data_IF_812359668456
#
_entry.id   IF_812359668456
#
_cell.length_a   1.000
_cell.length_b   1.000
_cell.length_c   1.000
_cell.angle_alpha   90.00
_cell.angle_beta   90.00
_cell.angle_gamma   90.00
#
_symmetry.space_group_name_H-M   'P 1'
#
loop_
_entity.id
_entity.type
_entity.pdbx_description
1 polymer ?
#
# COMPACT_ATOMS: atom_id res chain seq x y z
N UNK A 1 0.87 15.68 -33.94
CA UNK A 1 0.11 16.07 -32.62
C UNK A 1 0.67 14.98 -31.24
N UNK A 2 1.56 15.53 -30.62
CA UNK A 2 1.76 15.02 -29.64
C UNK A 2 0.70 14.86 -28.07
N UNK A 3 0.49 13.30 -28.07
CA UNK A 3 -0.78 13.38 -26.93
C UNK A 3 0.45 13.55 -25.00
N UNK A 4 -0.36 13.40 -24.60
CA UNK A 4 -0.17 14.16 -23.11
C UNK A 4 -0.47 12.89 -22.45
N UNK A 5 -0.14 12.15 -21.38
CA UNK A 5 -0.42 11.46 -20.83
C UNK A 5 -1.21 11.99 -19.32
N UNK A 6 -2.44 11.86 -18.74
CA UNK A 6 -3.02 12.12 -18.02
C UNK A 6 -3.69 11.06 -17.28
N UNK A 7 -3.26 11.08 -15.85
CA UNK A 7 -3.52 9.54 -14.88
C UNK A 7 -4.10 10.01 -13.18
N UNK A 8 -4.24 8.88 -12.84
CA UNK A 8 -4.65 9.06 -11.44
C UNK A 8 -5.03 8.12 -11.23
N UNK A 9 -4.10 7.69 -9.95
CA UNK A 9 -4.49 6.35 -8.88
C UNK A 9 -6.10 6.78 -8.22
N UNK A 10 -6.31 5.04 -7.92
CA UNK A 10 -6.84 4.53 -6.73
C UNK A 10 -6.04 3.62 -5.78
N UNK A 11 -6.06 4.06 -4.88
CA UNK A 11 -5.35 3.21 -3.85
C UNK A 11 -6.49 2.65 -2.55
N UNK A 12 -5.95 1.46 -2.73
CA UNK A 12 -6.89 0.38 -1.56
C UNK A 12 -5.90 0.08 -0.49
N UNK A 13 -5.84 0.06 0.84
CA UNK A 13 -5.07 -0.05 1.62
C UNK A 13 -5.92 -1.14 2.97
N UNK A 14 -5.32 -2.24 3.43
CA UNK A 14 -6.18 -2.82 4.52
C UNK A 14 -5.48 -2.65 5.59
N UNK A 15 -6.84 -1.67 6.79
CA UNK A 15 -5.92 -1.41 7.58
C UNK A 15 -5.20 -2.36 8.77
N UNK A 16 -4.12 -2.07 9.42
CA UNK A 16 -3.68 -2.41 10.42
C UNK A 16 -4.11 -2.56 12.05
N UNK A 17 -5.99 -2.94 12.16
CA UNK A 17 -6.65 -3.13 13.17
C UNK A 17 -7.14 -4.56 13.81
N UNK A 18 -6.75 -4.72 15.07
CA UNK A 18 -7.22 -5.52 15.64
C UNK A 18 -8.49 -5.92 15.50
N UNK A 19 -9.51 -5.64 15.26
CA UNK A 19 -11.06 -6.19 14.92
C UNK A 19 -11.50 -5.34 13.63
N UNK A 20 -12.40 -6.08 13.22
CA UNK A 20 -12.84 -5.82 11.81
C UNK A 20 -13.51 -3.80 11.85
N UNK A 21 -14.03 -3.83 10.69
CA UNK A 21 -14.21 -2.25 10.79
C UNK A 21 -15.66 -2.08 11.02
N UNK A 22 -16.57 -2.84 11.23
CA UNK A 22 -17.65 -2.92 11.81
C UNK A 22 -18.14 -3.68 13.25
N UNK A 23 -17.57 -4.73 13.50
CA UNK A 23 -17.68 -5.50 14.33
C UNK A 23 -16.18 -6.35 15.14
N UNK A 24 -16.10 -7.12 16.23
CA UNK A 24 -15.18 -7.74 16.99
C UNK A 24 -15.04 -9.08 16.37
N UNK A 25 -15.21 -9.15 15.37
CA UNK A 25 -14.03 -10.20 14.60
C UNK A 25 -12.65 -9.98 14.58
N UNK A 26 -11.92 -10.58 14.46
CA UNK A 26 -10.76 -10.85 14.14
C UNK A 26 -10.08 -9.78 13.23
N UNK A 27 -9.11 -9.11 12.78
CA UNK A 27 -8.72 -8.61 11.30
C UNK A 27 -7.31 -9.64 11.67
N UNK A 28 -7.19 -10.86 11.25
CA UNK A 28 -6.24 -11.63 11.34
C UNK A 28 -5.33 -11.97 9.52
N UNK A 29 -5.00 -11.29 8.80
CA UNK A 29 -4.51 -11.81 7.41
C UNK A 29 -3.83 -13.01 7.49
N UNK A 30 -3.02 -13.88 8.81
CA UNK A 30 -2.26 -14.53 8.58
C UNK A 30 -3.22 -15.94 9.00
N UNK A 31 -4.26 -15.98 9.20
CA UNK A 31 -5.66 -16.90 9.54
C UNK A 31 -5.67 -17.60 7.89
N UNK A 32 -5.24 -19.01 8.23
CA UNK A 32 -5.43 -19.78 6.65
C UNK A 32 -6.66 -20.80 6.53
N UNK A 33 -7.41 -20.84 8.06
CA UNK A 33 -8.68 -21.43 8.12
C UNK A 33 -9.98 -20.53 7.18
N UNK A 34 -10.70 -20.85 6.57
CA UNK A 34 -11.62 -20.15 5.90
C UNK A 34 -12.54 -20.03 6.46
N UNK A 35 -13.75 -18.60 6.68
CA UNK A 35 -14.40 -18.22 7.34
C UNK A 35 -14.58 -18.86 8.80
N UNK A 36 -13.69 -18.55 9.65
CA UNK A 36 -13.05 -18.54 11.04
C UNK A 36 -13.49 -17.36 11.58
N UNK A 37 -12.77 -16.11 11.32
CA UNK A 37 -13.09 -15.00 11.50
C UNK A 37 -14.19 -14.18 10.80
N UNK A 38 -15.19 -14.45 11.33
CA UNK A 38 -16.66 -14.11 10.94
C UNK A 38 -17.19 -14.42 12.16
N UNK A 39 -18.34 -13.19 11.75
CA UNK A 39 -19.68 -12.94 13.04
C UNK A 39 -20.97 -12.51 12.30
N UNK A 40 -21.97 -12.82 12.84
CA UNK A 40 -23.65 -12.43 11.98
C UNK A 40 -23.37 -10.99 11.60
N UNK A 41 -22.51 -9.84 12.24
CA UNK A 41 -22.48 -8.64 11.87
C UNK A 41 -21.87 -8.56 10.01
N UNK A 42 -20.66 -9.19 9.99
CA UNK A 42 -19.66 -9.13 8.87
C UNK A 42 -20.48 -9.97 7.76
N UNK A 43 -21.08 -11.39 8.39
CA UNK A 43 -21.85 -12.16 7.55
C UNK A 43 -23.27 -11.31 7.04
N UNK A 44 -23.62 -10.30 7.57
CA UNK A 44 -24.78 -9.60 6.77
C UNK A 44 -25.94 -10.57 7.56
N UNK A 45 -25.69 -10.79 8.37
CA UNK A 45 -27.39 -11.75 9.21
C UNK A 45 -28.46 -10.70 9.50
N UNK A 46 -29.79 -10.69 9.12
CA UNK A 46 -30.58 -9.82 9.63
C UNK A 46 -30.75 -9.62 11.05
N UNK A 47 -31.02 -8.42 11.34
CA UNK A 47 -31.55 -8.05 13.07
C UNK A 47 -29.44 -7.73 13.44
N UNK A 48 -28.85 -7.30 12.71
CA UNK A 48 -27.27 -7.38 12.89
C UNK A 48 -27.39 -5.91 12.96
N UNK A 49 -25.88 -4.90 14.01
CA UNK A 49 -26.14 -3.53 14.13
C UNK A 49 -24.53 -3.72 13.79
N UNK A 50 -24.11 -3.01 13.16
CA UNK A 50 -22.68 -2.19 12.74
C UNK A 50 -22.29 -1.52 13.34
N UNK A 51 -20.83 -1.67 14.13
CA UNK A 51 -20.09 -0.72 15.28
C UNK A 51 -18.92 -0.61 14.91
N UNK A 52 -18.72 1.16 14.33
CA UNK A 52 -17.17 1.65 13.95
C UNK A 52 -16.42 1.48 14.49
N UNK A 53 -15.20 1.00 14.31
CA UNK A 53 -13.94 0.80 14.88
C UNK A 53 -13.21 2.14 14.65
N UNK A 54 -12.60 2.16 16.10
CA UNK A 54 -12.31 4.26 16.31
C UNK A 54 -10.69 4.13 15.81
N UNK A 55 -9.76 2.18 16.11
CA UNK A 55 -8.87 2.68 15.38
C UNK A 55 -8.55 2.77 13.88
N UNK A 56 -9.38 2.41 13.23
CA UNK A 56 -9.53 2.65 11.51
C UNK A 56 -9.79 4.06 11.79
N UNK A 57 -10.92 4.94 11.78
CA UNK A 57 -10.70 6.05 11.80
C UNK A 57 -9.73 6.72 12.28
N UNK A 58 -8.51 6.45 13.27
CA UNK A 58 -7.69 7.52 13.71
C UNK A 58 -6.66 7.32 12.79
N UNK A 59 -6.48 5.63 12.46
CA UNK A 59 -5.47 5.54 11.38
C UNK A 59 -5.50 6.05 10.02
N UNK A 60 -6.94 6.50 9.15
CA UNK A 60 -6.89 7.02 8.29
C UNK A 60 -7.03 8.71 8.45
N UNK A 61 -7.46 9.14 9.77
CA UNK A 61 -7.13 10.49 9.99
C UNK A 61 -5.06 10.50 10.13
N UNK A 62 -4.79 9.87 10.70
CA UNK A 62 -3.29 10.18 10.84
C UNK A 62 -2.72 9.95 9.00
N UNK A 63 -3.13 9.12 8.26
CA UNK A 63 -2.53 9.36 6.75
C UNK A 63 -3.02 10.74 6.08
N UNK A 64 -4.02 11.23 6.84
CA UNK A 64 -4.74 12.68 6.00
C UNK A 64 -3.85 13.35 6.76
N UNK A 65 -3.40 13.21 8.07
CA UNK A 65 -2.80 14.61 8.18
C UNK A 65 -1.36 14.64 7.75
N UNK A 66 -0.90 13.35 7.37
CA UNK A 66 0.44 12.96 6.82
C UNK A 66 0.90 13.76 5.42
N UNK A 67 -0.35 13.45 5.20
CA UNK A 67 -0.58 13.89 3.52
C UNK A 67 -0.88 15.47 3.45
N UNK A 68 -1.14 16.10 4.52
CA UNK A 68 -1.49 17.46 4.03
C UNK A 68 -3.20 17.83 4.13
N UNK A 69 -3.58 17.03 4.41
CA UNK A 69 -5.09 16.72 4.04
C UNK A 69 -5.89 17.84 5.13
N UNK A 70 -7.09 18.23 4.92
CA UNK A 70 -7.99 18.48 5.46
C UNK A 70 -9.01 17.39 6.16
N UNK A 71 -9.03 17.43 7.65
CA UNK A 71 -10.27 16.42 8.18
C UNK A 71 -11.39 17.11 8.10
N UNK A 72 -11.81 16.72 7.66
CA UNK A 72 -13.60 16.78 7.73
C UNK A 72 -14.13 17.10 9.08
N UNK A 73 -14.88 18.00 9.50
CA UNK A 73 -15.54 18.27 10.80
C UNK A 73 -16.42 17.48 11.08
N UNK A 74 -17.02 16.60 9.98
CA UNK A 74 -18.46 15.67 9.87
C UNK A 74 -18.52 14.47 9.01
N UNK A 75 -18.18 13.63 9.21
CA UNK A 75 -18.29 12.46 8.11
C UNK A 75 -19.44 11.47 8.51
N UNK A 76 -19.98 10.52 7.35
CA UNK A 76 -20.79 9.59 7.69
C UNK A 76 -20.14 8.20 6.58
N UNK A 77 -21.35 7.27 7.06
CA UNK A 77 -20.98 6.32 5.65
C UNK A 77 -22.40 5.68 5.19
N UNK A 78 -22.15 5.61 3.83
CA UNK A 78 -23.06 5.05 2.83
C UNK A 78 -23.05 3.77 2.54
N UNK A 79 -24.48 3.44 1.92
CA UNK A 79 -24.27 1.66 1.28
C UNK A 79 -23.76 1.94 0.01
N UNK A 80 -23.08 1.12 -0.27
CA UNK A 80 -22.67 0.93 -1.96
C UNK A 80 -23.42 0.17 -2.24
N UNK A 81 -23.98 -0.24 -3.23
CA UNK A 81 -24.93 -1.21 -3.15
C UNK A 81 -24.93 -1.98 -4.05
N UNK A 82 -24.28 -3.63 -4.68
CA UNK A 82 -24.07 -4.24 -5.51
C UNK A 82 -24.39 -5.70 -4.81
N UNK A 83 -24.57 -6.79 -5.93
CA UNK A 83 -24.69 -8.21 -5.49
C UNK A 83 -23.39 -9.02 -6.22
N UNK A 84 -22.48 -9.24 -5.20
CA UNK A 84 -21.75 -10.25 -5.69
C UNK A 84 -21.21 -11.03 -4.35
N UNK A 85 -20.87 -12.55 -4.94
CA UNK A 85 -21.02 -13.95 -3.87
C UNK A 85 -20.06 -13.60 -2.77
N UNK A 86 -18.65 -12.36 -2.47
CA UNK A 86 -17.83 -12.31 -1.28
C UNK A 86 -18.60 -11.01 -0.62
N UNK A 87 -19.58 -10.58 -1.22
CA UNK A 87 -20.31 -9.41 -0.31
C UNK A 87 -21.74 -9.52 0.16
N UNK A 88 -21.45 -10.37 1.65
CA UNK A 88 -22.53 -10.89 1.86
C UNK A 88 -24.24 -10.49 2.53
N UNK A 89 -23.48 -9.07 2.66
CA UNK A 89 -24.77 -7.70 2.96
C UNK A 89 -25.55 -7.48 1.64
N UNK A 90 -24.97 -8.03 0.56
CA UNK A 90 -25.31 -7.23 -0.67
C UNK A 90 -24.98 -5.85 -0.85
N UNK A 91 -24.42 -4.60 -0.40
CA UNK A 91 -23.83 -3.82 -0.08
C UNK A 91 -22.76 -3.84 0.53
N UNK A 92 -21.76 -2.49 0.21
CA UNK A 92 -20.45 -2.23 1.18
C UNK A 92 -20.66 -0.96 1.92
N UNK A 93 -20.08 -1.04 2.92
CA UNK A 93 -20.24 0.42 3.61
C UNK A 93 -19.24 0.84 3.46
N UNK A 94 -19.51 1.89 3.11
CA UNK A 94 -18.20 3.12 2.54
C UNK A 94 -18.18 4.16 2.22
N UNK A 95 -17.75 5.33 2.18
CA UNK A 95 -17.74 6.73 2.25
C UNK A 95 -18.40 7.66 1.00
N UNK A 96 -19.13 8.20 0.68
CA UNK A 96 -19.25 8.71 -0.94
C UNK A 96 -18.93 10.64 -0.82
N UNK A 97 -19.80 11.07 -0.40
CA UNK A 97 -20.26 12.42 -0.04
C UNK A 97 -19.73 13.10 0.82
N UNK A 98 -19.60 12.48 2.22
CA UNK A 98 -18.53 13.14 3.42
C UNK A 98 -17.47 12.43 3.37
N UNK A 99 -16.54 11.96 3.03
CA UNK A 99 -14.96 11.68 3.42
C UNK A 99 -14.53 12.03 4.71
N UNK A 100 -13.68 11.08 5.32
CA UNK A 100 -12.99 11.85 6.43
C UNK A 100 -11.90 12.91 6.16
N UNK A 101 -11.32 12.83 4.80
CA UNK A 101 -9.99 13.45 4.74
C UNK A 101 -10.46 14.11 2.95
N UNK A 102 -10.30 15.32 2.87
CA UNK A 102 -10.28 15.88 2.08
C UNK A 102 -9.23 16.85 1.41
N UNK A 103 -8.66 16.58 -0.03
CA UNK A 103 -7.22 16.88 -0.26
C UNK A 103 -6.16 17.08 0.08
N UNK A 104 -5.12 17.53 0.26
CA UNK A 104 -3.69 16.95 0.26
C UNK A 104 -2.75 16.75 -0.58
N UNK A 105 -1.86 16.70 -0.81
CA UNK A 105 -0.80 16.42 -1.66
C UNK A 105 0.71 15.90 -1.47
N UNK A 106 1.39 14.91 -2.32
CA UNK A 106 3.08 14.31 -2.12
C UNK A 106 3.61 14.73 -3.39
N UNK A 107 4.65 15.61 -2.86
CA UNK A 107 5.42 15.92 -3.76
C UNK A 107 6.51 14.40 -4.08
N UNK A 108 6.50 14.63 -5.39
CA UNK A 108 7.63 13.36 -5.91
C UNK A 108 8.98 14.14 -6.77
N UNK A 109 9.57 13.21 -5.90
CA UNK A 109 11.45 13.78 -5.80
C UNK A 109 11.68 14.03 -7.07
N UNK A 110 11.65 12.57 -7.91
CA UNK A 110 11.90 11.97 -8.84
C UNK A 110 12.03 13.26 -10.22
N UNK A 111 10.64 14.00 -10.27
CA UNK A 111 10.30 14.84 -11.23
C UNK A 111 9.68 16.03 -10.66
N UNK A 112 9.83 16.49 -9.68
CA UNK A 112 9.48 17.71 -9.03
C UNK A 112 8.41 17.95 -8.99
N UNK A 113 7.72 16.92 -9.17
CA UNK A 113 6.24 17.37 -9.62
C UNK A 113 5.41 17.28 -8.28
N UNK A 114 3.84 17.91 -8.20
CA UNK A 114 3.45 17.29 -6.99
C UNK A 114 1.98 17.30 -7.30
N UNK A 115 1.42 15.94 -6.80
CA UNK A 115 -0.08 14.80 -6.82
C UNK A 115 -0.61 15.67 -5.27
N UNK A 116 -1.76 15.81 -6.18
CA UNK A 116 -2.61 16.38 -5.37
C UNK A 116 -3.56 14.80 -5.13
N UNK A 117 -3.93 14.76 -3.78
CA UNK A 117 -5.24 14.37 -3.38
C UNK A 117 -6.64 14.31 -3.39
N UNK A 118 -7.72 13.79 -4.17
CA UNK A 118 -9.14 14.27 -4.18
C UNK A 118 -9.74 14.12 -2.64
N UNK A 119 -9.61 12.80 -2.05
CA UNK A 119 -10.16 12.30 -0.85
C UNK A 119 -9.18 10.99 -0.02
N UNK A 120 -9.00 10.92 0.97
CA UNK A 120 -9.16 9.69 1.66
C UNK A 120 -10.29 9.20 2.52
N UNK A 121 -10.74 7.98 2.36
CA UNK A 121 -11.99 7.55 2.81
C UNK A 121 -12.11 6.14 3.43
N UNK A 122 -12.77 5.94 4.56
CA UNK A 122 -12.79 4.44 5.26
C UNK A 122 -14.15 3.49 4.33
N UNK A 123 -13.50 2.40 4.57
CA UNK A 123 -14.62 1.50 3.56
C UNK A 123 -14.35 -0.04 4.39
N UNK A 124 -15.36 -0.85 3.94
CA UNK A 124 -15.39 -2.61 4.44
C UNK A 124 -14.96 -3.56 3.24
N UNK A 125 -13.25 -4.22 3.77
CA UNK A 125 -13.18 -5.49 2.46
C UNK A 125 -14.00 -6.03 1.81
N UNK A 126 -14.38 -6.70 1.12
CA UNK A 126 -15.15 -7.90 0.94
C UNK A 126 -14.29 -9.02 1.24
N UNK A 127 -15.26 -10.33 0.67
CA UNK A 127 -14.48 -11.58 0.62
C UNK A 127 -13.47 -12.04 -0.12
N UNK A 128 -13.15 -13.08 0.44
CA UNK A 128 -12.40 -13.53 -0.89
C UNK A 128 -13.02 -14.61 -1.96
N UNK A 129 -12.93 -14.56 -3.28
CA UNK A 129 -13.57 -15.50 -4.01
C UNK A 129 -11.95 -16.48 -4.86
N UNK A 130 -12.55 -17.93 -4.97
CA UNK A 130 -11.59 -18.53 -5.14
C UNK A 130 -11.80 -19.65 -6.85
N UNK A 131 -12.17 -18.90 -7.50
CA UNK A 131 -12.62 -19.98 -8.76
C UNK A 131 -11.78 -21.52 -8.82
N UNK A 132 -12.34 -22.39 -8.87
CA UNK A 132 -11.52 -23.66 -9.36
C UNK A 132 -12.11 -24.17 -11.19
N UNK A 133 -11.07 -24.06 -11.39
CA UNK A 133 -11.10 -24.75 -13.04
C UNK A 133 -10.61 -26.13 -12.86
N UNK A 134 -10.65 -26.74 -14.07
CA UNK A 134 -10.23 -27.75 -14.61
C UNK A 134 -9.61 -28.41 -13.87
N UNK A 135 -8.05 -27.25 -13.91
CA UNK A 135 -6.68 -27.50 -13.86
C UNK A 135 -6.41 -27.51 -12.36
N UNK A 136 -7.12 -27.11 -11.75
CA UNK A 136 -6.79 -26.54 -10.31
C UNK A 136 -6.80 -27.99 -9.47
N UNK A 137 -5.98 -28.86 -9.17
CA UNK A 137 -6.04 -30.11 -7.76
C UNK A 137 -5.55 -28.93 -7.12
N UNK A 138 -6.86 -28.90 -6.49
CA UNK A 138 -6.95 -28.70 -4.94
C UNK A 138 -6.81 -29.72 -4.08
N UNK A 139 -5.91 -30.08 -3.87
CA UNK A 139 -5.76 -31.22 -2.79
C UNK A 139 -6.95 -31.08 -1.41
N UNK A 140 -7.29 -31.85 -1.54
CA UNK A 140 -8.72 -32.00 -0.73
C UNK A 140 -8.62 -31.92 0.66
N UNK A 141 -7.77 -31.66 1.28
CA UNK A 141 -7.12 -31.30 2.64
C UNK A 141 -7.76 -29.98 3.82
N UNK A 142 -8.46 -29.12 2.93
CA UNK A 142 -8.66 -28.15 3.34
C UNK A 142 -10.40 -28.22 3.34
N UNK A 143 -11.22 -29.58 3.01
CA UNK A 143 -12.63 -29.72 3.56
C UNK A 143 -12.91 -30.98 3.68
N UNK A 144 -12.07 -31.85 4.51
CA UNK A 144 -11.98 -33.30 5.22
C UNK A 144 -12.51 -32.78 6.25
N UNK A 145 -14.08 -32.87 6.08
CA UNK A 145 -14.73 -33.35 8.03
C UNK A 145 -14.32 -34.66 8.39
N UNK A 146 -14.67 -34.83 9.45
CA UNK A 146 -14.30 -35.28 10.54
C UNK A 146 -14.53 -37.09 10.07
N UNK A 147 -15.64 -37.09 9.29
CA UNK A 147 -16.28 -38.14 8.52
C UNK A 147 -15.88 -39.03 7.06
N UNK A 148 -14.21 -38.15 6.98
CA UNK A 148 -13.79 -38.77 5.99
C UNK A 148 -14.60 -38.97 4.54
N UNK A 149 -15.50 -38.18 4.39
CA UNK A 149 -16.09 -37.73 2.60
C UNK A 149 -15.67 -36.83 2.37
N UNK A 150 -14.91 -37.59 0.98
CA UNK A 150 -14.40 -36.33 -0.25
C UNK A 150 -15.81 -35.18 -0.43
N UNK A 151 -15.75 -34.16 -0.46
CA UNK A 151 -16.47 -33.24 -1.22
C UNK A 151 -16.32 -33.22 -2.66
N UNK A 152 -17.04 -33.90 -3.49
CA UNK A 152 -16.63 -33.81 -4.60
C UNK A 152 -17.14 -32.50 -5.17
N UNK A 153 -16.03 -31.16 -5.08
CA UNK A 153 -16.09 -30.17 -5.78
C UNK A 153 -16.33 -30.34 -7.09
N UNK A 154 -17.25 -29.86 -7.63
CA UNK A 154 -17.44 -30.16 -9.69
C UNK A 154 -16.62 -28.76 -10.08
N UNK A 155 -15.85 -29.66 -11.19
CA UNK A 155 -15.38 -28.28 -12.09
C UNK A 155 -16.10 -26.88 -12.11
N UNK A 156 -15.52 -25.82 -11.96
CA UNK A 156 -16.66 -24.24 -12.12
C UNK A 156 -17.54 -24.07 -11.01
N UNK A 157 -16.98 -24.53 -9.54
CA UNK A 157 -17.67 -23.71 -8.27
C UNK A 157 -16.52 -22.83 -7.95
N UNK A 158 -17.29 -21.97 -7.55
CA UNK A 158 -16.66 -21.03 -6.55
C UNK A 158 -16.45 -21.07 -5.44
N UNK A 159 -15.07 -20.87 -4.79
CA UNK A 159 -15.16 -20.77 -3.18
C UNK A 159 -15.43 -19.70 -2.26
N UNK A 160 -16.23 -19.53 -1.20
CA UNK A 160 -15.91 -18.01 -0.75
C UNK A 160 -15.32 -17.93 0.67
N UNK A 161 -14.13 -17.37 0.84
CA UNK A 161 -13.98 -17.27 2.33
C UNK A 161 -14.03 -16.04 2.81
N UNK A 162 -15.14 -15.12 3.75
CA UNK A 162 -15.36 -14.63 4.38
C UNK A 162 -14.81 -13.49 5.88
N UNK A 163 -12.96 -14.59 6.10
CA UNK A 163 -12.04 -14.06 6.67
C UNK A 163 -11.76 -12.67 6.12
N UNK A 164 -11.70 -11.86 4.97
CA UNK A 164 -11.65 -10.54 4.67
C UNK A 164 -12.76 -10.18 4.68
N UNK A 165 -13.63 -10.13 4.55
CA UNK A 165 -15.16 -9.92 4.76
C UNK A 165 -15.58 -8.73 6.29
N UNK A 166 -15.79 -7.20 5.69
CA UNK A 166 -15.61 -6.34 7.15
C UNK A 166 -14.33 -5.85 7.52
N UNK A 167 -13.01 -5.96 6.78
CA UNK A 167 -11.50 -5.54 7.07
C UNK A 167 -11.86 -4.31 6.48
N UNK A 168 -11.12 -3.38 7.69
CA UNK A 168 -11.10 -2.02 7.48
C UNK A 168 -9.92 -1.72 6.39
N UNK A 169 -10.71 -1.12 5.23
CA UNK A 169 -10.04 -0.49 4.36
C UNK A 169 -10.14 1.14 3.74
N UNK A 170 -9.18 1.72 3.67
CA UNK A 170 -9.02 3.05 3.08
C UNK A 170 -8.55 2.97 1.83
N UNK A 171 -9.20 3.71 1.39
CA UNK A 171 -9.45 4.36 -0.13
C UNK A 171 -8.60 5.67 -0.41
N UNK A 172 -7.96 6.01 -1.23
CA UNK A 172 -6.76 6.92 -1.37
C UNK A 172 -7.09 7.45 -2.54
N UNK A 173 -7.90 8.69 -2.91
CA UNK A 173 -8.16 8.68 -4.94
C UNK A 173 -7.31 10.50 -4.84
N UNK A 174 -6.33 10.22 -6.02
CA UNK A 174 -5.51 11.29 -6.48
C UNK A 174 -6.34 12.32 -7.24
N UNK A 175 -5.63 13.39 -7.92
CA UNK A 175 -6.40 14.28 -9.07
C UNK A 175 -5.53 13.06 -9.79
N UNK A 176 -6.16 13.75 -11.30
CA UNK A 176 -5.15 12.87 -12.41
C UNK A 176 -3.46 13.83 -12.84
N UNK A 177 -2.83 13.82 -11.49
CA UNK A 177 -1.64 15.12 -12.23
C UNK A 177 -0.71 14.25 -12.93
N UNK A 178 -0.79 12.22 -12.63
CA UNK A 178 0.46 11.93 -13.29
C UNK A 178 0.57 12.40 -14.86
N UNK A 179 2.02 12.30 -15.33
CA UNK A 179 2.26 12.12 -16.60
C UNK A 179 2.94 10.79 -16.88
N UNK A 180 3.76 10.19 -16.32
CA UNK A 180 4.56 8.70 -16.71
C UNK A 180 4.18 7.51 -15.57
N UNK A 181 4.50 6.49 -15.82
CA UNK A 181 4.44 5.24 -15.37
C UNK A 181 5.34 5.56 -14.17
N UNK A 182 6.48 6.28 -13.77
CA UNK A 182 7.27 6.40 -13.26
C UNK A 182 6.97 7.07 -12.14
N UNK A 183 6.18 8.23 -12.01
CA UNK A 183 5.52 9.25 -11.45
C UNK A 183 4.45 8.24 -10.59
N UNK A 184 4.11 7.38 -11.54
CA UNK A 184 2.64 6.54 -10.14
C UNK A 184 3.45 5.80 -9.35
N UNK A 185 4.50 4.77 -9.82
CA UNK A 185 5.20 3.97 -9.20
C UNK A 185 5.49 4.73 -7.89
N UNK A 186 6.22 5.90 -8.23
CA UNK A 186 7.14 6.32 -6.79
C UNK A 186 6.06 7.09 -5.82
N UNK A 187 4.75 7.56 -6.47
CA UNK A 187 3.79 7.77 -5.50
C UNK A 187 3.01 7.04 -5.00
N UNK A 188 2.84 5.91 -5.34
CA UNK A 188 2.45 4.43 -5.00
C UNK A 188 3.81 3.79 -3.83
N UNK A 189 4.79 4.02 -3.87
CA UNK A 189 5.70 3.39 -2.92
C UNK A 189 5.88 4.64 -1.79
N UNK A 190 5.78 5.57 -2.31
CA UNK A 190 6.13 6.60 -1.20
C UNK A 190 4.98 6.37 -0.38
N UNK A 191 3.61 6.57 -0.32
CA UNK A 191 2.26 6.11 -0.10
C UNK A 191 2.70 4.41 0.99
N UNK A 192 2.84 3.57 0.71
CA UNK A 192 3.18 2.22 1.13
C UNK A 192 4.29 2.63 2.43
N UNK A 193 5.35 3.48 2.00
CA UNK A 193 6.07 3.66 3.31
C UNK A 193 5.58 4.48 4.43
N UNK A 194 4.64 5.46 4.21
CA UNK A 194 3.99 6.26 5.15
C UNK A 194 2.92 5.79 5.74
N UNK A 195 2.13 4.49 4.94
CA UNK A 195 1.19 3.65 6.21
C UNK A 195 2.24 2.81 6.79
N UNK A 196 3.63 2.38 6.74
CA UNK A 196 4.18 1.49 7.37
C UNK A 196 4.82 2.38 8.45
N UNK A 197 4.75 3.34 8.39
CA UNK A 197 5.24 4.20 9.19
C UNK A 197 4.44 4.74 10.40
N UNK A 198 3.36 5.02 9.88
CA UNK A 198 2.05 5.04 10.71
C UNK A 198 2.17 4.10 11.37
N UNK A 199 2.18 3.20 11.45
CA UNK A 199 1.44 1.82 11.36
C UNK A 199 0.41 1.61 10.94
N UNK A 200 -0.13 2.15 9.80
CA UNK A 200 -1.89 2.30 9.53
C UNK A 200 -2.06 0.80 9.19
N UNK A 201 -1.20 0.17 8.06
CA UNK A 201 -1.23 -0.75 7.33
C UNK A 201 0.37 -1.24 6.99
N UNK A 202 0.77 -2.85 6.69
CA UNK A 202 1.57 -3.05 5.84
C UNK A 202 1.99 -3.02 4.83
N UNK A 203 0.19 -2.86 3.83
CA UNK A 203 0.45 -1.97 2.48
C UNK A 203 1.42 -3.67 1.96
N UNK A 204 0.93 -4.62 1.86
CA UNK A 204 2.04 -5.97 0.63
C UNK A 204 0.95 -5.86 -0.11
N UNK A 205 1.58 -5.55 -1.50
CA UNK A 205 0.50 -5.84 -2.44
C UNK A 205 0.65 -6.97 -2.70
N UNK A 206 1.56 -8.10 -2.44
CA UNK A 206 1.54 -9.34 -3.21
C UNK A 206 0.72 -10.42 -2.13
N UNK A 207 0.74 -9.83 -0.60
CA UNK A 207 -0.46 -10.41 -0.34
C UNK A 207 -1.96 -9.79 -0.32
N UNK A 208 -1.77 -8.87 -1.04
CA UNK A 208 -3.14 -8.03 -1.84
C UNK A 208 -3.47 -6.96 -0.78
N UNK A 209 -2.98 -6.73 0.27
CA UNK A 209 -3.08 -5.54 1.70
C UNK A 209 -3.00 -4.40 0.91
N UNK A 210 -2.69 -4.27 -0.44
CA UNK A 210 -2.52 -3.05 -1.39
C UNK A 210 -3.00 -3.27 -2.38
N UNK A 211 -3.75 -2.34 -2.79
CA UNK A 211 -4.23 -2.23 -4.30
C UNK A 211 -3.88 -0.96 -4.93
N UNK A 212 -3.48 -1.18 -6.55
CA UNK A 212 -3.53 -0.25 -7.32
C UNK A 212 -4.41 -0.11 -8.42
N UNK A 213 -4.98 0.85 -8.52
CA UNK A 213 -6.27 0.75 -9.46
C UNK A 213 -5.30 2.47 -10.87
N UNK A 214 -5.29 2.37 -11.58
CA UNK A 214 -4.68 3.06 -12.97
C UNK A 214 -6.02 3.94 -13.67
N UNK A 215 -6.29 5.03 -13.47
CA UNK A 215 -7.15 5.68 -14.51
C UNK A 215 -6.39 6.57 -15.27
N UNK A 216 -6.17 6.02 -16.86
CA UNK A 216 -5.00 6.24 -17.59
C UNK A 216 -6.31 7.15 -18.98
N UNK A 217 -5.52 8.24 -19.15
CA UNK A 217 -6.00 9.03 -20.80
C UNK A 217 -5.63 9.70 -21.42
N UNK A 218 -5.21 9.75 -22.90
CA UNK A 218 -4.51 10.38 -23.62
C UNK A 218 -4.89 11.98 -23.97
N UNK A 219 -4.65 13.29 -23.19
CA UNK A 219 -4.91 14.74 -23.87
C UNK A 219 -4.09 15.28 -24.51
N UNK A 220 -4.43 16.31 -25.35
CA UNK A 220 -3.76 17.13 -26.31
C UNK A 220 -4.15 18.88 -26.24
N UNK A 221 -3.39 19.53 -26.39
CA UNK A 221 -3.44 20.46 -26.93
C UNK A 221 -4.23 20.84 -28.29
N UNK A 222 -5.28 21.30 -28.37
CA UNK A 222 -5.86 22.13 -29.48
C UNK A 222 -6.23 23.36 -30.03
N UNK A 223 -5.78 23.61 -30.68
CA UNK A 223 -6.06 25.43 -30.64
C UNK A 223 -6.18 26.41 -29.20
N UNK A 224 -5.15 26.24 -28.88
CA UNK A 224 -4.79 26.97 -27.78
C UNK A 224 -5.55 25.87 -26.52
N UNK A 225 -6.42 25.26 -26.57
CA UNK A 225 -7.57 24.99 -25.60
C UNK A 225 -6.48 23.27 -25.06
N UNK A 226 -6.30 22.73 -23.95
CA UNK A 226 -6.65 21.46 -23.27
C UNK A 226 -7.49 20.87 -23.61
N UNK A 227 -7.61 19.70 -24.36
CA UNK A 227 -8.90 18.74 -24.15
C UNK A 227 -8.11 17.28 -23.53
N UNK A 228 -9.08 16.80 -22.60
CA UNK A 228 -8.60 15.59 -21.91
C UNK A 228 -8.79 14.09 -22.99
N UNK A 229 -7.90 13.35 -22.68
CA UNK A 229 -8.58 11.79 -23.70
C UNK A 229 -9.97 11.42 -23.02
N UNK A 230 -10.48 10.26 -23.24
CA UNK A 230 -11.36 9.24 -22.92
C UNK A 230 -10.47 8.48 -21.84
N UNK A 231 -11.34 8.30 -20.76
CA UNK A 231 -10.48 7.31 -19.77
C UNK A 231 -10.75 6.31 -19.49
N UNK A 232 -9.43 5.09 -19.13
CA UNK A 232 -9.52 4.04 -19.26
C UNK A 232 -9.10 3.68 -17.66
N UNK A 233 -10.01 2.67 -17.33
CA UNK A 233 -9.80 2.36 -16.11
C UNK A 233 -8.78 0.92 -16.21
N UNK A 234 -7.75 0.57 -15.09
CA UNK A 234 -7.03 -0.49 -15.25
C UNK A 234 -7.01 -1.33 -13.73
N UNK A 235 -7.50 -2.29 -13.98
CA UNK A 235 -7.43 -3.18 -12.29
C UNK A 235 -6.88 -4.19 -12.89
N UNK A 236 -6.98 -4.80 -11.42
CA UNK A 236 -5.71 -6.46 -11.25
C UNK A 236 -3.92 -6.16 -11.58
N UNK A 237 -3.72 -4.98 -10.29
CA UNK A 237 -2.29 -4.29 -10.20
C UNK A 237 -1.92 -4.82 -9.12
N UNK A 238 -1.40 -5.73 -9.08
CA UNK A 238 -0.74 -6.63 -7.50
C UNK A 238 0.91 -6.14 -6.94
N UNK A 239 2.08 -5.56 -7.92
CA UNK A 239 2.74 -5.03 -7.40
C UNK A 239 3.25 -3.59 -8.39
N UNK A 240 4.28 -3.22 -8.47
CA UNK A 240 4.78 -1.57 -8.33
C UNK A 240 5.32 -2.03 -9.88
N UNK A 241 6.00 -3.45 -10.17
CA UNK A 241 6.42 -3.86 -11.84
C UNK A 241 5.07 -3.65 -12.39
N UNK A 242 4.15 -4.45 -11.79
CA UNK A 242 2.26 -4.62 -12.54
C UNK A 242 1.85 -2.88 -12.90
N UNK A 243 2.76 -1.59 -12.12
CA UNK A 243 1.64 -0.46 -11.75
C UNK A 243 2.25 0.16 -13.05
N UNK A 244 3.81 0.01 -13.14
CA UNK A 244 4.82 0.29 -14.10
C UNK A 244 4.74 -0.12 -15.54
N UNK A 245 4.25 -1.53 -15.63
CA UNK A 245 3.57 -2.42 -16.57
C UNK A 245 2.40 -1.94 -17.38
N UNK A 246 1.48 -2.16 -16.49
CA UNK A 246 -0.10 -1.75 -16.96
C UNK A 246 -0.10 0.01 -17.62
N UNK A 247 0.40 1.11 -17.19
CA UNK A 247 0.13 2.26 -17.26
C UNK A 247 0.87 2.63 -18.61
N UNK A 248 2.40 2.23 -18.67
CA UNK A 248 2.80 1.79 -20.26
C UNK A 248 2.57 1.40 -21.32
N UNK A 249 2.12 -0.18 -20.72
CA UNK A 249 1.25 -0.85 -21.50
C UNK A 249 -0.20 0.43 -22.55
N UNK A 250 -0.85 0.96 -21.46
CA UNK A 250 -1.94 1.55 -21.64
C UNK A 250 -1.83 3.04 -22.42
N UNK A 251 -0.89 3.46 -22.15
CA UNK A 251 -0.55 4.89 -22.91
C UNK A 251 -0.58 4.38 -24.31
N UNK A 252 0.68 3.45 -24.69
CA UNK A 252 1.20 2.86 -25.77
C UNK A 252 -0.32 2.72 -26.36
N UNK A 253 -1.28 1.59 -26.07
CA UNK A 253 -2.16 1.25 -26.93
C UNK A 253 -3.67 2.48 -26.93
N UNK A 254 -3.58 2.99 -26.57
CA UNK A 254 -4.39 4.54 -26.55
C UNK A 254 -3.32 5.40 -27.89
N UNK A 255 -2.46 5.78 -27.41
CA UNK A 255 -1.60 6.24 -28.43
C UNK A 255 -2.06 5.82 -29.89
N UNK A 256 -2.06 4.36 -30.01
CA UNK A 256 -1.78 3.44 -31.17
C UNK A 256 -3.18 3.83 -32.24
N UNK A 257 -4.30 3.51 -30.81
CA UNK A 257 -5.74 4.32 -31.46
C UNK A 257 -5.88 5.39 -32.17
N UNK A 258 -5.51 6.31 -30.98
CA UNK A 258 -5.27 7.72 -31.75
C UNK A 258 -4.89 7.87 -33.25
N UNK A 259 -3.52 7.82 -33.17
CA UNK A 259 -3.20 7.71 -34.32
C UNK A 259 -3.64 6.99 -35.46
N UNK A 260 -3.99 6.08 -35.44
CA UNK A 260 -5.45 5.74 -36.47
C UNK A 260 -6.31 5.82 -36.75
N UNK A 261 -6.65 7.62 -36.16
CA UNK A 261 -7.99 8.04 -36.07
C UNK A 261 -9.07 7.17 -35.81
N UNK A 262 -8.85 6.20 -34.85
CA UNK A 262 -10.09 5.43 -33.84
C UNK A 262 -9.70 6.00 -32.42
N UNK A 263 -11.33 6.25 -32.26
CA UNK A 263 -11.45 6.22 -30.91
C UNK A 263 -11.05 5.39 -29.50
N UNK A 264 -11.11 6.51 -28.53
CA UNK A 264 -10.75 5.39 -27.41
C UNK A 264 -12.10 5.43 -26.80
N UNK A 265 -12.50 3.95 -25.84
CA UNK A 265 -13.84 4.06 -25.55
C UNK A 265 -13.57 3.83 -24.22
N UNK A 266 -14.27 4.22 -23.17
CA UNK A 266 -14.10 4.48 -21.85
C UNK A 266 -14.95 3.00 -21.40
N UNK A 267 -13.42 2.16 -20.67
CA UNK A 267 -14.40 0.69 -20.61
C UNK A 267 -13.01 0.15 -19.07
N UNK A 268 -13.26 -0.84 -18.64
CA UNK A 268 -12.61 -0.97 -17.24
C UNK A 268 -11.96 -2.34 -18.05
N UNK A 269 -10.52 -1.97 -17.87
CA UNK A 269 -9.26 -3.13 -18.73
C UNK A 269 -8.86 -3.83 -17.00
N UNK A 270 -8.28 -5.14 -17.01
CA UNK A 270 -7.58 -6.09 -16.37
C UNK A 270 -5.87 -6.21 -16.88
N UNK A 271 -5.15 -5.87 -16.03
CA UNK A 271 -3.81 -6.04 -16.19
C UNK A 271 -3.42 -8.09 -16.42
N UNK A 272 -2.71 -8.18 -17.44
CA UNK A 272 -2.66 -9.66 -17.23
C UNK A 272 -1.03 -9.68 -17.32
N UNK A 273 -0.86 -10.15 -16.52
CA UNK A 273 0.68 -9.94 -15.95
C UNK A 273 1.60 -11.27 -16.62
N UNK A 274 1.37 -12.19 -17.31
CA UNK A 274 1.78 -13.14 -17.55
C UNK A 274 2.11 -12.79 -19.72
N UNK A 275 0.96 -12.54 -20.17
CA UNK A 275 0.99 -11.24 -21.20
C UNK A 275 1.55 -10.23 -21.19
N UNK A 276 1.51 -9.54 -19.90
CA UNK A 276 2.14 -7.74 -19.92
C UNK A 276 1.10 -7.06 -20.81
N UNK A 277 -0.34 -7.44 -21.06
CA UNK A 277 -0.82 -6.26 -22.21
C UNK A 277 -2.47 -6.05 -21.13
N UNK A 278 -3.28 -5.26 -21.31
CA UNK A 278 -4.42 -5.06 -20.54
C UNK A 278 -5.84 -5.43 -21.78
N UNK A 279 -6.42 -6.25 -20.93
CA UNK A 279 -7.69 -6.84 -21.53
C UNK A 279 -8.91 -6.55 -21.03
N UNK A 280 -9.67 -6.19 -22.02
CA UNK A 280 -10.99 -5.58 -21.77
C UNK A 280 -11.86 -6.49 -20.84
N UNK A 281 -12.24 -6.20 -19.70
CA UNK A 281 -13.03 -6.65 -18.69
C UNK A 281 -14.22 -6.39 -18.65
N UNK A 282 -14.88 -5.20 -18.85
CA UNK A 282 -16.45 -4.80 -19.21
C UNK A 282 -16.22 -2.95 -19.96
N UNK A 283 -17.49 -3.18 -20.53
CA UNK A 283 -18.05 -1.55 -20.86
C UNK A 283 -18.77 -1.20 -19.92
N UNK A 284 -18.75 1.11 -20.08
CA UNK A 284 -19.64 1.70 -19.46
C UNK A 284 -20.98 1.49 -19.38
N UNK A 285 -21.18 0.43 -20.65
CA UNK A 285 -22.92 0.33 -20.86
C UNK A 285 -23.22 -0.50 -19.29
N UNK A 286 -22.40 -1.20 -19.09
CA UNK A 286 -23.02 -2.04 -17.67
C UNK A 286 -21.87 -1.66 -16.33
N UNK A 287 -21.94 -0.22 -16.51
CA UNK A 287 -21.30 0.34 -14.96
C UNK A 287 -22.32 0.10 -14.09
N UNK A 288 -22.40 -0.39 -12.70
CA UNK A 288 -23.27 -0.62 -11.69
C UNK A 288 -23.68 0.95 -11.45
N UNK A 289 -24.75 1.19 -11.44
CA UNK A 289 -25.54 2.35 -10.80
C UNK A 289 -25.75 1.60 -8.75
N UNK A 290 -24.79 2.29 -8.04
CA UNK A 290 -24.92 1.81 -6.17
C UNK A 290 -25.45 2.31 -5.90
N UNK A 291 -26.67 3.33 -6.13
CA UNK A 291 -27.60 3.44 -5.83
C UNK A 291 -27.20 4.19 -4.05
N UNK A 292 -26.03 5.09 -3.81
CA UNK A 292 -25.63 5.32 -2.97
C UNK A 292 -26.95 5.88 -1.90
N UNK A 293 -26.90 5.84 -0.04
CA UNK A 293 -27.57 6.55 0.29
C UNK A 293 -27.08 6.04 1.65
N UNK A 294 -27.36 7.27 3.05
CA UNK A 294 -26.91 6.96 4.18
C UNK A 294 -26.92 5.54 4.78
N UNK A 295 -25.45 5.37 5.50
CA UNK A 295 -26.27 3.90 6.60
C UNK A 295 -27.08 4.08 7.65
N UNK A 296 -28.64 3.87 7.25
CA UNK A 296 -29.41 3.91 8.79
C UNK A 296 -28.62 4.19 9.96
N UNK A 297 -27.75 2.25 10.31
CA UNK A 297 -27.57 2.09 11.53
C UNK A 297 -26.36 2.86 12.06
N UNK A 298 -25.35 3.63 11.05
CA UNK A 298 -24.50 4.24 12.22
C UNK A 298 -24.71 5.96 11.29
N UNK A 299 -24.91 6.19 12.32
CA UNK A 299 -25.30 7.99 12.39
C UNK A 299 -23.44 8.66 12.19
N UNK A 300 -24.33 9.76 11.66
CA UNK A 300 -22.64 10.76 11.16
C UNK A 300 -22.16 11.15 12.44
N UNK A 301 -20.93 10.86 12.26
CA UNK A 301 -20.12 11.76 13.43
C UNK A 301 -19.36 12.43 13.32
N UNK A 302 -18.45 13.33 14.19
CA UNK A 302 -17.95 14.23 13.97
C UNK A 302 -16.32 14.03 14.58
N UNK A 303 -15.48 14.73 13.56
CA UNK A 303 -13.71 14.23 14.11
C UNK A 303 -13.90 15.10 15.14
N UNK A 304 -14.05 16.05 15.44
CA UNK A 304 -13.31 16.56 16.70
C UNK A 304 -13.34 15.54 18.31
N UNK A 305 -14.50 14.77 17.80
CA UNK A 305 -14.88 13.95 18.90
C UNK A 305 -13.19 12.83 19.37
N UNK A 306 -12.63 12.88 18.10
CA UNK A 306 -11.19 12.27 17.93
C UNK A 306 -10.05 13.27 18.43
N UNK A 307 -9.06 12.76 19.16
CA UNK A 307 -7.69 13.79 19.73
C UNK A 307 -7.07 14.19 18.58
N UNK A 308 -7.49 15.14 17.50
CA UNK A 308 -6.69 15.27 16.56
C UNK A 308 -5.23 16.23 17.07
N UNK A 309 -5.22 16.93 18.05
CA UNK A 309 -4.20 17.38 18.43
C UNK A 309 -2.56 16.29 18.51
N UNK A 310 -2.98 15.01 19.87
CA UNK A 310 -2.30 14.21 20.16
C UNK A 310 -2.34 12.91 18.16
N UNK A 311 -2.48 13.11 17.99
CA UNK A 311 -2.78 12.17 16.62
C UNK A 311 -1.87 12.98 15.30
N UNK A 312 -1.67 14.22 15.64
CA UNK A 312 -0.40 14.84 15.15
C UNK A 312 0.65 15.52 15.34
N UNK A 313 0.30 14.93 16.87
CA UNK A 313 1.62 14.82 17.24
C UNK A 313 3.03 13.89 17.48
N UNK A 314 1.73 12.86 17.69
CA UNK A 314 2.21 11.64 17.90
C UNK A 314 2.91 10.94 16.76
N UNK A 315 2.49 11.85 15.41
CA UNK A 315 3.29 11.41 14.21
C UNK A 315 4.67 11.22 14.11
N UNK A 316 5.21 9.83 13.55
CA UNK A 316 6.75 9.96 13.53
C UNK A 316 7.23 11.37 12.78
N UNK A 317 8.62 10.98 12.65
CA UNK A 317 9.23 11.55 11.05
C UNK A 317 8.84 10.57 9.92
N UNK A 318 8.37 11.66 8.78
CA UNK A 318 7.63 10.93 7.96
C UNK A 318 9.17 10.25 7.28
N UNK A 319 8.76 9.60 5.93
CA UNK A 319 10.18 9.23 5.02
C UNK A 319 10.83 9.76 4.22
N UNK A 320 10.15 10.92 3.90
CA UNK A 320 10.73 12.06 2.82
C UNK A 320 11.45 12.77 3.70
N UNK A 321 11.07 13.53 5.17
CA UNK A 321 11.67 14.15 5.96
C UNK A 321 13.05 13.51 6.57
N UNK A 322 12.92 11.98 6.43
CA UNK A 322 14.03 11.24 7.32
C UNK A 322 15.09 11.00 6.29
N UNK A 323 14.52 10.81 5.01
CA UNK A 323 15.99 10.56 3.72
C UNK A 323 16.32 12.19 3.48
N UNK A 324 15.59 13.25 3.54
CA UNK A 324 16.33 14.79 3.67
C UNK A 324 17.20 14.84 4.90
N UNK A 325 16.82 14.41 6.30
CA UNK A 325 17.81 14.72 6.70
C UNK A 325 18.75 13.39 7.09
N UNK A 326 19.04 12.51 6.30
CA UNK A 326 20.11 11.44 6.23
C UNK A 326 21.18 12.07 5.43
N UNK A 327 20.36 12.03 4.27
CA UNK A 327 21.04 13.10 3.49
C UNK A 327 22.82 14.60 3.75
N UNK A 328 21.56 14.93 4.70
CA UNK A 328 22.07 16.21 5.26
C UNK A 328 23.09 16.21 6.73
N UNK A 329 22.61 15.01 7.21
CA UNK A 329 23.43 14.77 8.74
C UNK A 329 24.41 13.55 8.55
N UNK A 330 23.82 12.86 7.55
CA UNK A 330 25.01 11.97 7.73
C UNK A 330 25.44 11.64 6.19
N UNK A 331 25.24 12.79 5.26
CA UNK A 331 25.97 12.74 4.32
C UNK A 331 26.11 11.06 3.08
N UNK A 332 25.05 10.37 3.12
CA UNK A 332 24.72 9.47 2.12
C UNK A 332 23.79 9.71 1.27
N UNK A 333 23.90 9.08 -0.12
CA UNK A 333 23.82 9.73 -0.94
C UNK A 333 22.09 9.45 -0.90
N UNK A 334 21.36 9.64 -2.28
CA UNK A 334 19.92 9.84 -1.74
C UNK A 334 19.54 8.17 -2.18
N UNK A 335 19.88 7.15 -2.90
CA UNK A 335 19.34 5.91 -2.79
C UNK A 335 19.92 5.17 -1.57
N UNK A 336 20.81 5.57 -0.98
CA UNK A 336 21.49 4.87 0.09
C UNK A 336 20.30 5.29 1.48
N UNK A 337 19.74 6.99 1.78
CA UNK A 337 18.63 6.91 2.11
C UNK A 337 17.47 6.75 1.97
N UNK A 338 16.77 6.27 0.71
CA UNK A 338 15.93 5.49 0.14
C UNK A 338 15.89 4.20 0.81
N UNK A 339 17.05 4.08 0.57
CA UNK A 339 17.29 2.32 0.95
C UNK A 339 16.89 2.17 2.69
N UNK A 340 17.15 2.62 3.31
CA UNK A 340 17.70 3.24 4.58
C UNK A 340 15.80 3.12 5.07
N UNK A 341 15.48 4.22 4.65
CA UNK A 341 14.31 4.64 4.94
C UNK A 341 12.96 3.83 4.53
N UNK A 342 13.14 2.75 3.97
CA UNK A 342 12.49 1.80 3.79
C UNK A 342 11.48 0.88 4.32
N UNK A 343 12.36 0.68 5.46
CA UNK A 343 11.63 0.08 6.59
C UNK A 343 12.13 1.36 8.07
N UNK A 344 11.31 1.55 8.66
CA UNK A 344 11.50 2.46 9.99
C UNK A 344 12.32 1.89 11.05
N UNK A 345 12.12 0.37 11.23
CA UNK A 345 13.62 -0.16 12.03
C UNK A 345 14.61 0.25 11.67
N UNK A 346 14.79 -0.46 9.82
CA UNK A 346 16.13 0.03 9.66
C UNK A 346 16.61 1.39 9.30
N UNK A 347 15.80 2.09 9.26
CA UNK A 347 16.02 3.74 9.59
C UNK A 347 16.71 3.95 10.51
N UNK A 348 16.08 3.90 11.89
CA UNK A 348 16.16 3.63 13.53
C UNK A 348 17.55 2.96 13.88
N UNK A 349 17.54 1.96 13.05
CA UNK A 349 18.81 0.88 13.55
C UNK A 349 20.07 1.64 13.36
N UNK A 350 19.92 2.40 12.01
CA UNK A 350 21.30 3.03 11.41
C UNK A 350 21.44 3.87 11.73
N UNK A 351 20.66 5.05 12.22
CA UNK A 351 20.58 6.30 13.17
C UNK A 351 21.39 6.53 14.51
N UNK A 352 20.82 4.90 15.14
CA UNK A 352 21.54 4.61 16.82
C UNK A 352 22.89 4.47 16.08
N UNK A 353 23.24 3.33 15.27
CA UNK A 353 24.65 2.79 15.43
C UNK A 353 25.42 4.43 14.48
N UNK A 354 25.28 4.61 13.55
CA UNK A 354 25.65 6.27 12.94
C UNK A 354 26.63 7.45 14.48
N UNK A 355 25.18 7.22 15.60
CA UNK A 355 25.18 8.16 16.44
C UNK A 355 26.36 8.14 17.43
N UNK A 356 26.78 6.51 17.45
CA UNK A 356 27.93 5.38 18.29
C UNK A 356 29.12 5.74 17.30
N UNK A 357 29.32 5.34 16.47
CA UNK A 357 30.16 6.02 15.43
C UNK A 357 30.72 7.32 15.37
N UNK A 358 30.07 8.36 15.86
CA UNK A 358 29.75 9.75 15.55
C UNK A 358 30.72 10.30 17.26
N UNK A 359 30.31 9.85 18.45
CA UNK A 359 31.23 9.62 19.35
C UNK A 359 32.01 9.19 19.81
N UNK A 360 32.93 8.39 18.83
CA UNK A 360 33.65 7.65 18.96
C UNK A 360 35.13 8.77 17.72
N UNK A 361 34.92 9.47 16.76
CA UNK A 361 35.58 9.82 15.56
C UNK A 361 36.08 11.15 16.12
N UNK A 362 35.07 11.88 17.34
CA UNK A 362 36.51 12.98 17.52
C UNK A 362 37.46 12.74 18.66
N UNK A 363 37.55 11.19 18.90
CA UNK A 363 38.80 10.76 19.89
C UNK A 363 39.91 10.52 18.81
N UNK A 364 39.62 9.72 17.32
CA UNK A 364 40.05 9.09 16.37
C UNK A 364 40.68 9.92 15.05
N UNK A 365 41.79 10.63 15.69
CA UNK A 365 42.43 11.27 13.80
C UNK A 365 43.21 10.19 13.12
N UNK A 366 43.07 9.29 12.81
CA UNK A 366 43.67 8.55 11.99
C UNK A 366 43.21 8.32 10.15
N UNK A 367 43.87 8.23 9.43
CA UNK A 367 44.16 8.09 8.12
C UNK A 367 43.15 6.91 7.60
N UNK A 368 41.78 6.94 7.23
CA UNK A 368 41.48 5.34 6.46
C UNK A 368 40.46 5.88 5.24
N UNK A 369 41.18 4.59 4.93
CA UNK A 369 40.82 5.03 3.07
C UNK A 369 38.75 4.72 3.03
N UNK A 370 38.43 4.16 3.61
CA UNK A 370 36.84 4.35 3.90
C UNK A 370 36.13 5.00 5.09
N UNK A 371 35.19 5.74 5.25
CA UNK A 371 34.30 6.45 5.83
C UNK A 371 33.85 5.33 6.66
N UNK A 372 33.98 5.54 8.01
CA UNK A 372 33.05 4.62 9.24
C UNK A 372 31.40 4.31 8.46
N UNK A 373 30.87 5.49 8.13
CA UNK A 373 29.56 5.49 7.81
C UNK A 373 29.13 4.70 6.81
N UNK A 374 30.38 4.57 5.41
CA UNK A 374 29.98 3.81 4.18
C UNK A 374 30.33 2.27 4.80
N UNK A 375 31.10 2.09 5.33
CA UNK A 375 31.32 0.80 5.93
C UNK A 375 30.08 0.41 6.80
N UNK A 376 29.61 0.99 7.76
CA UNK A 376 28.05 0.89 8.51
C UNK A 376 27.00 0.85 7.26
N UNK A 377 26.94 1.50 6.39
CA UNK A 377 25.72 1.36 5.22
C UNK A 377 25.94 -0.36 4.59
N UNK A 378 27.09 -0.38 4.09
CA UNK A 378 27.61 -1.81 3.44
C UNK A 378 27.22 -2.92 3.99
N UNK A 379 28.11 -2.68 5.59
CA UNK A 379 27.41 -3.95 6.54
C UNK A 379 26.01 -3.99 6.44
N UNK A 380 25.73 -3.18 7.11
CA UNK A 380 23.73 -3.10 7.28
C UNK A 380 23.42 -3.90 6.03
N UNK A 381 23.12 -2.84 5.09
CA UNK A 381 22.40 -3.15 3.76
C UNK A 381 22.96 -4.56 2.79
N UNK A 382 24.16 -4.95 2.61
CA UNK A 382 24.60 -5.86 2.22
C UNK A 382 25.13 -7.35 2.51
N UNK A 383 25.53 -6.97 3.98
CA UNK A 383 26.35 -8.43 4.55
C UNK A 383 24.95 -9.07 5.47
N UNK A 384 24.24 -7.89 6.50
CA UNK A 384 23.43 -8.75 7.35
C UNK A 384 22.05 -8.42 6.66
N UNK A 385 21.50 -7.73 5.66
CA UNK A 385 20.75 -7.95 4.73
C UNK A 385 20.54 -9.40 3.65
N UNK A 386 22.13 -9.46 3.62
CA UNK A 386 22.07 -11.27 2.96
C UNK A 386 22.09 -12.38 3.83
N UNK A 387 22.48 -12.06 4.75
CA UNK A 387 22.40 -13.20 5.91
C UNK A 387 20.85 -13.23 6.45
N UNK A 388 19.94 -12.57 6.37
CA UNK A 388 18.60 -12.32 6.49
C UNK A 388 17.55 -12.76 5.52
N UNK A 389 18.01 -12.54 4.07
CA UNK A 389 17.70 -13.37 3.06
C UNK A 389 17.92 -14.65 3.07
N UNK A 390 18.90 -15.16 3.24
CA UNK A 390 19.75 -16.88 2.90
C UNK A 390 19.10 -17.36 4.17
N UNK A 391 19.08 -16.51 5.60
CA UNK A 391 17.90 -17.53 7.08
C UNK A 391 16.68 -17.37 6.35
N UNK A 392 15.99 -16.77 5.31
CA UNK A 392 14.33 -16.18 5.65
C UNK A 392 13.70 -15.44 6.62
N UNK A 393 14.68 -14.68 6.96
CA UNK A 393 14.07 -13.78 8.96
C UNK A 393 14.04 -12.52 8.42
N UNK A 394 13.17 -12.05 9.39
CA UNK A 394 12.56 -10.97 9.28
C UNK A 394 13.83 -9.89 10.00
N UNK A 395 13.92 -8.13 9.67
CA UNK A 395 14.93 -7.76 10.73
C UNK A 395 14.49 -7.58 11.96
N UNK A 396 12.89 -8.00 12.75
CA UNK A 396 12.97 -8.22 13.87
C UNK A 396 14.07 -9.25 14.80
N UNK A 397 14.28 -10.44 13.93
CA UNK A 397 15.30 -11.63 14.21
C UNK A 397 17.03 -11.06 14.20
N UNK A 398 16.84 -9.81 14.55
CA UNK A 398 18.33 -9.84 14.25
C UNK A 398 18.69 -9.16 15.74
N UNK A 399 19.95 -10.23 16.01
CA UNK A 399 20.38 -9.84 17.69
C UNK A 399 21.36 -8.83 17.68
N UNK A 400 22.05 -8.72 16.71
CA UNK A 400 23.17 -7.66 16.81
C UNK A 400 23.10 -6.08 17.39
N UNK A 401 22.71 -5.66 17.71
CA UNK A 401 22.69 -4.13 18.29
C UNK A 401 23.15 -3.40 17.60
N UNK A 402 22.74 -1.98 17.48
CA UNK A 402 23.17 -0.86 16.99
C UNK A 402 24.99 -0.51 17.49
N UNK A 403 25.03 -0.57 18.89
CA UNK A 403 26.09 -0.50 19.39
C UNK A 403 27.40 -1.25 18.75
N UNK A 404 26.98 -2.63 18.91
CA UNK A 404 27.68 -3.96 18.22
C UNK A 404 28.09 -3.95 16.93
N UNK A 405 27.12 -3.46 16.35
CA UNK A 405 27.49 -3.51 14.85
C UNK A 405 28.58 -2.01 14.19
N UNK A 406 28.53 -0.75 15.18
CA UNK A 406 28.99 -0.08 15.28
C UNK A 406 30.32 -0.23 15.59
N UNK A 407 30.53 -1.04 16.64
CA UNK A 407 31.94 -1.21 17.05
C UNK A 407 32.26 -2.45 16.67
N UNK A 408 32.11 -2.99 15.57
CA UNK A 408 32.36 -4.17 14.87
C UNK A 408 33.18 -3.23 13.38
N UNK A 409 32.37 -2.36 12.83
CA UNK A 409 32.66 -1.15 12.29
C UNK A 409 33.94 -0.47 12.46
N UNK A 410 34.03 -0.07 13.67
CA UNK A 410 35.36 0.84 14.24
C UNK A 410 36.52 -0.11 14.06
N UNK A 411 36.32 -1.64 14.60
CA UNK A 411 37.42 -2.69 14.63
C UNK A 411 38.12 -2.88 13.01
N UNK A 412 37.34 -2.56 12.30
CA UNK A 412 37.44 -2.68 10.79
C UNK A 412 38.45 -1.33 10.19
N UNK A 413 37.76 -0.40 10.64
CA UNK A 413 38.43 0.72 9.94
C UNK A 413 39.50 0.95 10.69
N UNK A 414 39.55 0.45 12.13
CA UNK A 414 40.94 0.45 12.82
C UNK A 414 41.97 -0.53 12.04
N UNK A 415 41.59 -1.34 11.23
CA UNK A 415 42.20 -2.60 10.58
C UNK A 415 42.63 -3.56 11.48
N UNK A 416 42.04 -3.21 13.05
CA UNK A 416 41.95 -4.70 13.80
C UNK A 416 41.60 -6.24 13.25
N UNK A 417 40.87 -5.76 12.52
CA UNK A 417 40.24 -7.26 11.89
C UNK A 417 39.70 -6.87 10.31
N UNK A 418 40.12 -8.08 9.80
CA UNK A 418 39.83 -8.08 8.24
C UNK A 418 38.46 -8.07 7.89
N UNK A 419 37.69 -7.77 6.59
CA UNK A 419 36.25 -7.81 6.30
C UNK A 419 35.75 -9.16 6.68
N UNK A 420 36.20 -10.58 5.93
CA UNK A 420 36.16 -11.85 6.47
C UNK A 420 35.61 -12.46 7.68
N UNK A 421 36.44 -11.90 8.34
CA UNK A 421 36.75 -12.25 9.97
C UNK A 421 35.07 -11.38 10.52
N UNK A 422 35.19 -10.16 10.12
CA UNK A 422 33.87 -9.36 10.35
C UNK A 422 32.64 -9.83 9.93
N UNK A 423 32.25 -10.65 8.88
CA UNK A 423 31.59 -11.20 8.67
C UNK A 423 31.19 -12.71 9.02
N UNK A 424 32.50 -13.67 9.69
CA UNK A 424 31.83 -14.78 10.42
C UNK A 424 31.67 -14.38 11.78
N UNK A 425 31.43 -12.51 12.27
CA UNK A 425 31.13 -12.76 13.56
C UNK A 425 29.41 -12.01 13.16
N UNK A 426 29.03 -11.90 12.15
CA UNK A 426 27.55 -11.45 11.81
C UNK A 426 26.87 -12.90 11.74
N UNK A 427 27.28 -13.68 11.46
CA UNK A 427 26.71 -15.09 11.61
C UNK A 427 26.55 -16.03 12.48
#
# INVERSE_FOLDING_TARGET
>A
MKYIPTIGLEIHAELKTRTKMFCDSLNDPEETRPNTNVCPVCLGHPGTLPTINKEAVEAVIKVGLALGGKIAERTKFDRKNYFYPDLPKGYQISQYDEPIVLGGAMELSTAGTTIRITRIHLEEDAGKLLHISNQSRIEPQIFANNSGDKLGINSGASLVDYNRAGVPLMELVTEPDFKSAEEAVEFAKNLQRILRYLAASDADMEKGQMRVEANVSLGKWFKGNWKMGTKVEVKNINSFKAVSGAIAYEIARQEKVLKSRAKVHQETRGWDDVKKVTVAQRSKEEAHDYRYFPEPDLPPFKTKDFDLWHLRNGTPELPAAKIARFQKEFSVSREQAETLADDKRIADYFEAAVSELAARDEKTTASIEKKPRDLLFNYLTSDLFGLMNEKGADFSAVKITPEQLAHLVDLIADGKIMSRQAKDILR
#
